data_IF_598293936368
#
_entry.id   IF_598293936368
#
_cell.length_a   1.000
_cell.length_b   1.000
_cell.length_c   1.000
_cell.angle_alpha   90.00
_cell.angle_beta   90.00
_cell.angle_gamma   90.00
#
_symmetry.space_group_name_H-M   'P 1'
#
loop_
_entity.id
_entity.type
_entity.pdbx_description
1 polymer ?
#
# COMPACT_ATOMS: atom_id res chain seq x y z
N UNK A 1 1.60 16.61 10.69
CA UNK A 1 0.22 16.30 10.15
C UNK A 1 0.64 16.56 8.43
N UNK A 2 1.10 17.24 8.11
CA UNK A 2 0.99 17.31 5.93
C UNK A 2 1.24 15.45 5.73
N UNK A 3 2.02 14.56 6.07
CA UNK A 3 2.18 13.29 5.23
C UNK A 3 0.80 12.92 5.67
N UNK A 4 0.03 13.17 6.62
CA UNK A 4 -1.70 12.34 6.50
C UNK A 4 -1.95 13.31 5.74
N UNK A 5 -2.24 14.54 5.55
CA UNK A 5 -3.13 14.96 4.63
C UNK A 5 -3.01 14.68 2.88
N UNK A 6 -1.19 14.16 2.99
CA UNK A 6 -1.25 13.79 1.71
C UNK A 6 -1.57 12.28 0.79
N UNK A 7 -1.28 11.57 2.37
CA UNK A 7 -1.71 9.66 2.42
C UNK A 7 -3.68 9.84 2.20
N UNK A 8 -4.04 10.86 2.69
CA UNK A 8 -5.94 10.72 3.11
C UNK A 8 -6.56 11.17 1.15
N UNK A 9 -5.39 11.70 0.52
CA UNK A 9 -5.43 11.92 -0.72
C UNK A 9 -5.26 11.00 -1.84
N UNK A 10 -4.32 10.26 -1.56
CA UNK A 10 -3.81 9.55 -2.44
C UNK A 10 -4.52 8.19 -2.61
N UNK A 11 -4.20 7.81 -3.68
CA UNK A 11 -4.90 6.36 -4.45
C UNK A 11 -4.63 4.89 -3.47
N UNK A 12 -5.25 4.02 -3.35
CA UNK A 12 -4.88 3.03 -2.84
C UNK A 12 -4.64 1.99 -3.72
N UNK A 13 -3.87 2.38 -5.16
CA UNK A 13 -3.60 1.69 -6.43
C UNK A 13 -2.11 2.50 -6.85
N UNK A 14 -1.07 1.68 -7.22
CA UNK A 14 0.13 2.37 -7.82
C UNK A 14 -0.16 3.37 -8.54
N UNK A 15 0.39 4.35 -8.84
CA UNK A 15 0.14 5.73 -10.12
C UNK A 15 1.06 4.92 -11.22
N UNK A 16 0.37 5.54 -12.44
CA UNK A 16 0.88 5.39 -13.72
C UNK A 16 2.51 5.03 -14.01
N UNK A 17 2.99 5.90 -13.15
CA UNK A 17 4.60 6.12 -13.40
C UNK A 17 5.35 5.36 -12.71
N UNK A 18 4.41 4.23 -11.72
CA UNK A 18 4.92 2.92 -10.92
C UNK A 18 4.36 2.01 -11.22
N UNK A 19 3.46 1.89 -12.13
CA UNK A 19 3.14 0.93 -13.37
C UNK A 19 3.90 1.01 -14.29
N UNK A 20 4.32 1.74 -14.84
CA UNK A 20 5.80 1.62 -15.95
C UNK A 20 6.76 1.29 -15.47
N UNK A 21 7.20 1.85 -14.25
CA UNK A 21 8.08 1.01 -14.04
C UNK A 21 8.04 -0.47 -13.76
N UNK A 22 6.91 -0.96 -13.11
CA UNK A 22 6.34 -2.56 -13.25
C UNK A 22 6.72 -3.33 -14.54
N UNK A 23 5.95 -2.59 -15.63
CA UNK A 23 6.29 -3.44 -17.40
C UNK A 23 7.44 -3.13 -17.70
N UNK A 24 8.31 -1.81 -17.50
CA UNK A 24 9.65 -2.33 -17.60
C UNK A 24 10.72 -3.47 -17.10
N UNK A 25 10.19 -3.74 -15.91
CA UNK A 25 11.33 -5.00 -15.41
C UNK A 25 10.91 -6.62 -16.27
N UNK A 26 12.27 -6.82 -16.60
CA UNK A 26 12.00 -8.11 -17.58
C UNK A 26 11.16 -9.36 -16.99
N UNK A 27 10.88 -9.39 -15.65
CA UNK A 27 9.34 -10.21 -15.28
C UNK A 27 8.21 -9.05 -14.67
N UNK A 28 7.37 -9.06 -15.14
CA UNK A 28 6.75 -7.87 -14.76
C UNK A 28 5.62 -8.54 -13.35
N UNK A 29 6.00 -7.01 -12.18
CA UNK A 29 5.90 -7.75 -11.07
C UNK A 29 4.19 -7.13 -10.72
N UNK A 30 3.54 -6.46 -11.41
CA UNK A 30 2.24 -6.21 -11.09
C UNK A 30 1.10 -6.84 -9.83
N UNK A 31 1.13 -7.71 -10.49
CA UNK A 31 0.20 -9.21 -10.31
C UNK A 31 0.93 -9.57 -9.05
N UNK A 32 2.10 -10.26 -8.60
CA UNK A 32 2.49 -10.05 -7.41
C UNK A 32 2.24 -9.32 -6.72
N UNK A 33 2.18 -8.29 -6.77
CA UNK A 33 2.28 -6.67 -5.78
C UNK A 33 1.20 -6.67 -5.39
N UNK A 34 0.16 -6.93 -6.34
CA UNK A 34 -0.80 -6.67 -6.01
C UNK A 34 -2.05 -7.63 -5.13
N UNK A 35 -1.35 -8.70 -5.76
CA UNK A 35 -1.80 -10.09 -4.83
C UNK A 35 -1.06 -9.59 -3.45
N UNK A 36 0.25 -9.50 -2.94
CA UNK A 36 0.52 -9.31 -1.84
C UNK A 36 0.28 -8.50 -0.72
N UNK A 37 -0.08 -7.44 -1.22
CA UNK A 37 -0.90 -5.77 -0.41
C UNK A 37 -2.98 -6.61 -0.14
N UNK A 38 -2.96 -7.23 -1.22
CA UNK A 38 -4.26 -7.88 -0.94
C UNK A 38 -4.51 -8.74 0.79
N UNK A 39 -3.81 -9.60 0.62
CA UNK A 39 -2.97 -10.89 1.67
C UNK A 39 -2.70 -10.70 2.62
N UNK A 40 -1.93 -9.54 2.63
CA UNK A 40 -1.54 -8.70 3.61
C UNK A 40 -2.47 -7.78 4.52
N UNK A 41 -3.14 -7.70 3.60
CA UNK A 41 -4.85 -7.03 4.10
C UNK A 41 -5.08 -7.76 4.89
N UNK A 42 -5.45 -8.85 4.60
CA UNK A 42 -6.73 -9.58 5.38
C UNK A 42 -5.58 -10.15 6.94
N UNK A 43 -5.07 -10.44 6.71
CA UNK A 43 -3.99 -10.46 7.80
C UNK A 43 -3.78 -9.85 8.81
N UNK A 44 -3.26 -8.37 7.97
CA UNK A 44 -3.45 -7.16 8.97
C UNK A 44 -4.71 -6.90 9.84
N UNK A 45 -5.64 -6.90 9.07
CA UNK A 45 -6.88 -6.71 9.49
C UNK A 45 -7.10 -7.78 10.57
N UNK A 46 -7.19 -8.74 10.86
CA UNK A 46 -7.13 -9.74 11.60
C UNK A 46 -6.36 -9.95 12.48
N UNK A 47 -5.31 -9.18 12.51
CA UNK A 47 -4.24 -9.59 13.83
C UNK A 47 -4.79 -7.85 14.51
N UNK A 48 -4.75 -6.85 13.86
CA UNK A 48 -5.36 -5.95 14.13
C UNK A 48 -6.66 -5.94 15.29
N UNK A 49 -7.67 -6.43 14.46
CA UNK A 49 -8.84 -6.66 15.43
C UNK A 49 -8.59 -7.58 16.57
N UNK A 50 -8.13 -8.44 16.78
CA UNK A 50 -7.25 -9.64 17.91
C UNK A 50 -7.09 -8.74 18.96
N UNK A 51 -5.90 -7.81 18.23
CA UNK A 51 -4.86 -7.21 19.32
C UNK A 51 -5.64 -5.43 19.95
N UNK A 52 -6.89 -5.27 19.27
CA UNK A 52 -7.33 -3.55 19.70
C UNK A 52 -9.01 -3.96 20.07
N UNK A 53 -9.38 -5.19 19.72
CA UNK A 53 -10.75 -5.34 19.88
C UNK A 53 -11.49 -5.23 18.68
N UNK A 54 -12.68 -6.77 18.36
CA UNK A 54 -13.37 -6.97 17.21
C UNK A 54 -13.86 -5.76 16.60
N UNK A 55 -14.61 -4.79 17.15
CA UNK A 55 -15.34 -3.76 17.03
C UNK A 55 -14.14 -2.85 16.59
N UNK A 56 -12.90 -2.86 15.91
CA UNK A 56 -12.19 -1.73 15.67
C UNK A 56 -11.04 -2.04 14.36
N UNK A 57 -12.29 -3.00 13.68
CA UNK A 57 -12.14 -3.73 12.43
C UNK A 57 -11.68 -2.68 11.18
N UNK A 58 -12.83 -1.46 11.01
CA UNK A 58 -13.31 -0.79 10.38
C UNK A 58 -11.63 0.41 10.82
N UNK A 59 -11.46 0.40 11.38
CA UNK A 59 -9.75 1.14 12.13
C UNK A 59 -8.65 0.86 11.24
N UNK A 60 -8.68 -0.64 11.78
CA UNK A 60 -7.68 -1.54 11.08
C UNK A 60 -7.46 -1.10 9.83
N UNK A 61 -8.72 -1.12 9.30
CA UNK A 61 -9.01 -1.41 7.62
C UNK A 61 -8.51 0.08 7.13
N UNK A 62 -8.65 1.38 7.69
CA UNK A 62 -8.08 2.41 7.20
C UNK A 62 -6.88 3.01 7.49
N UNK A 63 -6.12 2.09 8.74
CA UNK A 63 -4.70 2.01 8.95
C UNK A 63 -4.00 1.10 7.81
N UNK A 64 -4.87 0.59 7.62
CA UNK A 64 -3.76 -0.40 6.62
C UNK A 64 -3.88 0.36 5.11
N UNK A 65 -4.98 0.92 4.45
CA UNK A 65 -5.03 1.75 3.41
C UNK A 65 -4.38 2.55 3.47
N UNK A 66 -3.97 3.57 4.25
CA UNK A 66 -2.80 4.56 4.90
C UNK A 66 -1.60 4.42 4.80
N UNK A 67 -0.72 3.17 5.25
CA UNK A 67 0.14 2.35 5.04
C UNK A 67 0.60 1.46 3.83
N UNK A 68 -0.77 1.41 3.09
CA UNK A 68 -0.29 1.04 1.53
C UNK A 68 -0.19 1.82 0.47
N UNK A 69 -0.60 3.55 0.78
CA UNK A 69 -0.70 4.58 0.04
C UNK A 69 0.59 4.52 0.55
N UNK A 70 1.37 5.02 1.54
CA UNK A 70 2.95 5.35 1.43
C UNK A 70 3.69 4.38 1.15
N UNK A 71 3.53 3.41 1.26
CA UNK A 71 4.45 1.89 0.96
C UNK A 71 4.39 2.71 -1.20
N UNK A 72 3.22 2.33 -1.99
CA UNK A 72 3.00 2.88 -3.13
C UNK A 72 4.44 4.50 -3.54
N UNK A 73 3.90 4.99 -2.51
CA UNK A 73 4.97 6.33 -2.60
C UNK A 73 6.69 6.54 -2.44
N UNK A 74 6.61 5.66 -1.51
CA UNK A 74 8.09 5.68 -1.39
C UNK A 74 8.90 4.62 -2.12
N UNK A 75 8.14 3.38 -2.71
CA UNK A 75 8.66 2.57 -3.78
C UNK A 75 9.00 3.41 -5.04
N UNK A 76 8.08 4.11 -5.29
CA UNK A 76 7.99 5.23 -6.70
C UNK A 76 9.16 6.05 -6.38
N UNK A 77 8.95 6.54 -5.43
CA UNK A 77 10.49 7.53 -4.84
C UNK A 77 12.03 6.90 -4.71
N UNK A 78 11.90 5.78 -4.35
CA UNK A 78 13.31 4.61 -4.05
C UNK A 78 13.41 4.64 -5.96
N UNK A 79 12.52 3.90 -6.39
CA UNK A 79 12.77 3.51 -8.38
C UNK A 79 13.23 4.76 -9.04
N UNK A 80 12.39 6.13 -8.69
CA UNK A 80 13.49 7.48 -9.25
C UNK A 80 14.60 7.68 -9.05
N UNK A 81 15.51 7.49 -7.73
CA UNK A 81 16.14 7.80 -7.11
C UNK A 81 17.42 6.29 -7.33
N UNK A 82 17.08 5.60 -7.86
CA UNK A 82 18.05 4.03 -8.48
C UNK A 82 18.11 4.31 -9.87
N UNK A 83 17.24 4.85 -10.62
CA UNK A 83 17.42 4.56 -12.12
C UNK A 83 18.63 6.08 -12.45
#
# INVERSE_FOLDING_TARGET
QQLMMILNSASDQPSENLISYFNNCTVNPKESILKRVKDVGYIFKEKFAKAVGLGCMEIGSQRYKLGVRLYYRVMESMLKSEE
#
